data_IF_125792993858
#
_entry.id   IF_125792993858
#
_cell.length_a   1.000
_cell.length_b   1.000
_cell.length_c   1.000
_cell.angle_alpha   90.00
_cell.angle_beta   90.00
_cell.angle_gamma   90.00
#
_symmetry.space_group_name_H-M   'P 1'
#
loop_
_entity.id
_entity.type
_entity.pdbx_description
1 polymer ?
#
# COMPACT_ATOMS: atom_id res chain seq x y z
N UNK A 1 -24.25 1.64 -7.92
CA UNK A 1 -22.62 1.25 -6.67
C UNK A 1 -21.84 2.36 -6.78
N UNK A 2 -21.75 3.39 -6.21
CA UNK A 2 -20.43 4.17 -6.36
C UNK A 2 -19.02 3.27 -5.96
N UNK A 3 -18.33 3.03 -7.04
CA UNK A 3 -17.18 2.07 -6.91
C UNK A 3 -16.30 2.83 -5.24
N UNK A 4 -16.00 1.95 -4.50
CA UNK A 4 -15.08 2.35 -3.61
C UNK A 4 -13.90 2.83 -3.83
N UNK A 5 -13.19 4.17 -4.08
CA UNK A 5 -12.16 4.56 -4.44
C UNK A 5 -11.07 4.13 -3.44
N UNK A 6 -9.94 3.20 -4.35
CA UNK A 6 -8.99 2.64 -3.87
C UNK A 6 -8.40 3.93 -3.06
N UNK A 7 -7.64 3.25 -1.32
CA UNK A 7 -6.82 3.46 -1.05
C UNK A 7 -5.48 4.60 -1.04
N UNK A 8 -5.00 3.66 -2.72
CA UNK A 8 -3.72 4.27 -3.49
C UNK A 8 -4.79 5.67 -4.51
N UNK A 9 -5.02 5.13 -4.77
CA UNK A 9 -5.85 6.44 -5.59
C UNK A 9 -6.10 7.66 -4.61
N UNK A 10 -6.61 7.42 -3.44
CA UNK A 10 -7.08 8.26 -2.17
C UNK A 10 -5.56 9.33 -1.91
N UNK A 11 -4.73 8.05 -2.10
CA UNK A 11 -3.47 8.95 -1.61
C UNK A 11 -2.33 9.87 -2.09
N UNK A 12 -2.93 9.56 -3.80
CA UNK A 12 -1.60 9.86 -4.42
C UNK A 12 -2.19 10.76 -5.14
N UNK A 13 -4.00 11.49 -4.67
CA UNK A 13 -4.21 12.67 -4.84
C UNK A 13 -4.55 13.63 -3.82
N UNK A 14 -4.33 13.10 -2.62
CA UNK A 14 -3.55 13.97 -1.47
C UNK A 14 -2.50 14.94 -1.24
N UNK A 15 -2.81 15.81 -0.30
CA UNK A 15 -1.63 16.82 -0.37
C UNK A 15 -0.73 16.39 0.92
N UNK A 16 0.07 16.34 1.36
CA UNK A 16 0.67 15.68 2.25
C UNK A 16 -0.06 16.09 4.13
N UNK A 17 -0.75 16.93 4.20
CA UNK A 17 -1.79 16.59 5.22
C UNK A 17 -3.04 15.57 5.38
N UNK A 18 -3.31 15.51 4.20
CA UNK A 18 -4.52 14.73 3.65
C UNK A 18 -3.78 12.86 3.60
N UNK A 19 -2.35 12.99 3.32
CA UNK A 19 -1.21 11.85 3.20
C UNK A 19 -1.31 11.64 4.91
N UNK A 20 -1.04 11.95 5.97
CA UNK A 20 -0.49 12.35 6.98
C UNK A 20 -2.00 11.63 7.90
N UNK A 21 -3.32 11.99 7.23
CA UNK A 21 -4.57 11.71 7.75
C UNK A 21 -4.79 10.51 7.33
N UNK A 22 -4.65 9.84 6.01
CA UNK A 22 -4.89 8.98 5.68
C UNK A 22 -3.75 7.79 6.17
N UNK A 23 -3.24 8.02 6.63
CA UNK A 23 -1.76 7.10 7.28
C UNK A 23 -2.59 6.83 8.50
N UNK A 24 -2.59 8.06 9.29
CA UNK A 24 -3.03 7.87 10.91
C UNK A 24 -4.20 7.08 11.25
N UNK A 25 -5.56 7.26 9.79
CA UNK A 25 -6.65 7.20 10.24
C UNK A 25 -6.64 5.18 9.90
N UNK A 26 -5.83 4.77 9.18
CA UNK A 26 -5.30 3.30 8.53
C UNK A 26 -4.68 2.59 8.94
N UNK A 27 -3.32 3.30 10.43
CA UNK A 27 -2.58 3.04 10.46
C UNK A 27 -2.36 1.44 10.95
N UNK A 28 -3.01 0.49 11.56
CA UNK A 28 -2.93 -1.01 12.02
C UNK A 28 -3.15 -1.96 10.58
N UNK A 29 -4.12 -1.55 9.46
CA UNK A 29 -4.28 -2.07 8.59
C UNK A 29 -3.49 -1.37 7.15
N UNK A 30 -3.16 -0.49 6.96
CA UNK A 30 -2.21 0.19 6.27
C UNK A 30 -1.47 -0.33 5.08
N UNK A 31 -0.26 -1.18 6.03
CA UNK A 31 0.70 -1.93 4.93
C UNK A 31 -0.12 -3.04 4.43
N UNK A 32 -1.02 -3.74 4.90
CA UNK A 32 -1.89 -4.65 4.49
C UNK A 32 -2.80 -3.99 3.55
N UNK A 33 -2.90 -3.09 3.28
CA UNK A 33 -3.84 -2.74 2.47
C UNK A 33 -3.09 -2.56 1.34
N UNK A 34 -1.87 -1.83 1.33
CA UNK A 34 -1.00 -1.81 0.06
C UNK A 34 -0.56 -3.24 -0.71
N UNK A 35 -0.24 -3.96 0.34
CA UNK A 35 -0.08 -5.72 0.00
C UNK A 35 -1.32 -6.22 -0.88
N UNK A 36 -2.44 -5.78 -0.53
CA UNK A 36 -3.90 -6.49 -0.60
C UNK A 36 -3.43 -5.42 -2.93
N UNK A 37 -3.25 -4.53 -2.80
CA UNK A 37 -3.55 -3.19 -3.79
C UNK A 37 -2.13 -4.36 -4.92
N UNK A 38 -1.42 -4.46 -4.14
CA UNK A 38 -0.36 -5.60 -4.99
C UNK A 38 -0.71 -6.78 -5.44
N UNK A 39 -1.52 -7.44 -4.90
CA UNK A 39 -1.89 -8.92 -5.03
C UNK A 39 -2.97 -8.27 -6.06
N UNK A 40 -3.76 -7.31 -5.82
CA UNK A 40 -4.88 -7.05 -7.16
C UNK A 40 -4.40 -6.61 -8.47
N UNK A 41 -3.16 -5.83 -8.77
CA UNK A 41 -2.04 -5.76 -9.45
C UNK A 41 -1.78 -6.88 -10.39
N UNK A 42 -1.49 -8.05 -9.31
CA UNK A 42 -0.62 -9.22 -10.08
C UNK A 42 -1.72 -10.22 -10.80
N UNK A 43 -3.00 -10.21 -9.98
CA UNK A 43 -4.14 -10.40 -10.47
C UNK A 43 -4.35 -10.17 -11.81
N UNK A 44 -5.07 -8.83 -11.85
CA UNK A 44 -5.22 -8.25 -13.58
C UNK A 44 -4.34 -8.77 -14.22
N UNK A 45 -2.93 -7.96 -14.10
CA UNK A 45 -2.09 -8.79 -15.27
C UNK A 45 -1.98 -9.97 -15.50
N UNK A 46 -2.16 -11.33 -14.51
CA UNK A 46 -2.69 -12.41 -15.10
C UNK A 46 -3.39 -12.66 -15.80
N UNK A 47 -4.61 -12.38 -15.28
CA UNK A 47 -6.31 -12.39 -16.00
C UNK A 47 -5.92 -11.98 -17.38
N UNK A 48 -5.38 -10.89 -17.89
CA UNK A 48 -5.08 -9.80 -19.48
C UNK A 48 -4.13 -11.21 -20.08
N UNK A 49 -3.35 -11.20 -19.17
CA UNK A 49 -2.21 -12.39 -20.29
C UNK A 49 -2.89 -13.77 -20.37
N UNK A 50 -3.65 -14.39 -19.46
CA UNK A 50 -4.35 -15.61 -19.73
C UNK A 50 -5.76 -15.32 -20.51
N UNK A 51 -6.44 -14.27 -21.00
CA UNK A 51 -7.08 -13.76 -21.80
C UNK A 51 -6.92 -14.10 -23.12
N UNK A 52 -5.85 -12.76 -23.21
CA UNK A 52 -4.89 -13.29 -24.85
C UNK A 52 -4.04 -14.48 -25.27
N UNK A 53 -4.06 -15.49 -23.88
CA UNK A 53 -3.86 -16.68 -24.61
C UNK A 53 -4.44 -17.38 -25.05
N UNK A 54 -5.78 -17.21 -24.40
CA UNK A 54 -7.16 -18.16 -25.14
C UNK A 54 -7.71 -18.00 -26.42
N UNK A 55 -8.00 -16.55 -26.54
CA UNK A 55 -7.90 -15.92 -27.73
C UNK A 55 -6.57 -16.45 -28.83
N UNK A 56 -5.85 -16.06 -28.61
CA UNK A 56 -4.79 -16.59 -29.89
C UNK A 56 -4.75 -18.05 -29.86
N UNK A 57 -5.40 -19.36 -28.99
CA UNK A 57 -5.33 -20.17 -29.36
C UNK A 57 -6.83 -21.10 -30.02
N UNK A 58 -7.62 -19.89 -29.66
CA UNK A 58 -8.78 -20.00 -31.38
C UNK A 58 -8.53 -20.05 -32.04
N UNK A 59 -7.28 -18.94 -32.61
CA UNK A 59 -7.00 -18.73 -34.03
C UNK A 59 -6.17 -20.04 -34.68
N UNK A 60 -5.67 -20.83 -33.80
CA UNK A 60 -4.45 -21.68 -34.17
C UNK A 60 -5.55 -22.96 -34.14
N UNK A 61 -6.47 -23.01 -34.51
CA UNK A 61 -7.28 -24.31 -35.39
C UNK A 61 -7.05 -25.76 -35.43
N UNK A 62 -5.86 -26.37 -34.47
CA UNK A 62 -4.55 -27.93 -34.57
C UNK A 62 -3.86 -27.46 -33.73
N UNK A 63 -4.43 -28.40 -32.58
CA UNK A 63 -3.18 -28.33 -31.44
C UNK A 63 -2.31 -29.81 -31.63
N UNK A 64 -0.43 -29.27 -32.38
CA UNK A 64 0.00 -30.14 -32.11
C UNK A 64 0.46 -30.39 -30.33
N UNK A 65 0.73 -31.65 -30.53
CA UNK A 65 1.42 -32.07 -28.99
C UNK A 65 2.96 -31.79 -29.05
N UNK A 66 3.27 -30.67 -28.95
CA UNK A 66 4.73 -31.06 -28.85
C UNK A 66 5.50 -30.86 -27.30
N UNK A 67 6.23 -32.43 -27.38
CA UNK A 67 6.45 -32.90 -26.15
C UNK A 67 7.58 -32.20 -25.86
N UNK A 68 7.65 -30.91 -25.41
CA UNK A 68 8.60 -30.18 -25.37
C UNK A 68 8.40 -29.99 -23.26
N UNK A 69 9.28 -30.40 -22.34
CA UNK A 69 8.85 -30.86 -21.00
C UNK A 69 8.74 -29.37 -19.82
N UNK A 70 7.77 -28.23 -20.36
CA UNK A 70 7.15 -27.20 -19.55
C UNK A 70 6.22 -27.75 -18.98
N UNK A 71 6.48 -28.21 -17.44
CA UNK A 71 5.33 -28.06 -16.98
C UNK A 71 4.51 -26.77 -16.68
N UNK A 72 3.42 -26.62 -16.92
CA UNK A 72 2.81 -25.77 -16.32
C UNK A 72 2.40 -24.76 -15.20
N UNK A 73 2.95 -25.85 -14.42
CA UNK A 73 2.85 -25.31 -12.83
C UNK A 73 4.46 -24.42 -12.97
N UNK A 74 5.42 -24.69 -13.81
CA UNK A 74 6.68 -24.12 -13.70
C UNK A 74 6.85 -22.97 -14.31
N UNK A 75 6.41 -23.08 -15.42
CA UNK A 75 5.94 -21.46 -16.10
C UNK A 75 4.95 -20.60 -15.31
N UNK A 76 3.30 -21.25 -14.45
CA UNK A 76 3.90 -20.04 -13.81
C UNK A 76 4.22 -19.86 -12.50
N UNK A 77 5.14 -20.55 -12.35
CA UNK A 77 5.94 -19.60 -11.30
C UNK A 77 6.94 -19.18 -11.49
N UNK A 78 7.16 -19.49 -12.69
CA UNK A 78 8.43 -18.29 -12.91
C UNK A 78 7.96 -17.15 -13.55
N UNK A 79 6.63 -17.08 -13.81
CA UNK A 79 5.56 -15.75 -13.98
C UNK A 79 5.53 -15.38 -12.93
N UNK A 80 5.20 -15.97 -11.81
CA UNK A 80 4.88 -14.69 -10.08
C UNK A 80 5.94 -14.34 -10.16
N UNK A 81 7.11 -15.05 -10.05
CA UNK A 81 8.22 -14.41 -10.25
C UNK A 81 8.84 -13.12 -10.67
N UNK A 82 8.44 -13.03 -12.01
CA UNK A 82 8.76 -11.73 -12.99
C UNK A 82 8.22 -10.86 -12.50
N UNK A 83 6.55 -10.96 -12.21
CA UNK A 83 5.84 -9.86 -11.86
C UNK A 83 5.99 -9.17 -10.64
N UNK A 84 6.41 -10.31 -9.63
CA UNK A 84 7.19 -9.41 -8.12
C UNK A 84 7.99 -9.13 -8.33
N UNK A 85 9.34 -9.23 -9.04
CA UNK A 85 10.20 -8.85 -9.13
C UNK A 85 10.11 -7.39 -9.77
N UNK A 86 9.22 -6.92 -11.33
CA UNK A 86 8.77 -5.75 -11.87
C UNK A 86 8.06 -4.92 -10.98
N UNK A 87 7.34 -5.62 -10.19
CA UNK A 87 6.54 -4.96 -9.12
C UNK A 87 6.99 -4.23 -8.17
N UNK A 88 8.69 -5.05 -7.44
CA UNK A 88 9.34 -3.96 -6.35
C UNK A 88 10.40 -3.38 -7.05
N UNK A 89 10.70 -3.87 -8.02
CA UNK A 89 11.80 -2.70 -8.69
C UNK A 89 11.42 -1.77 -9.52
N UNK A 90 10.09 -1.57 -9.59
CA UNK A 90 9.27 -0.47 -10.67
C UNK A 90 9.82 -0.53 -12.17
N UNK A 91 10.25 -1.59 -12.95
CA UNK A 91 11.43 -1.63 -14.30
C UNK A 91 10.10 -2.11 -15.14
N UNK A 92 9.07 -1.39 -16.04
CA UNK A 92 8.08 -1.58 -16.34
C UNK A 92 8.35 -2.05 -18.11
N UNK A 93 9.59 -1.90 -18.30
CA UNK A 93 9.70 -2.10 -19.85
C UNK A 93 9.32 -3.77 -20.14
N UNK A 94 9.25 -5.01 -19.01
CA UNK A 94 9.26 -6.07 -19.50
C UNK A 94 7.73 -6.67 -20.30
N UNK A 95 8.01 -7.37 -21.73
CA UNK A 95 6.97 -8.05 -22.08
C UNK A 95 5.80 -8.55 -21.33
N UNK A 96 5.78 -8.57 -19.70
CA UNK A 96 4.61 -8.82 -18.83
C UNK A 96 3.35 -8.14 -19.14
N UNK A 97 3.95 -6.65 -19.75
CA UNK A 97 2.58 -5.89 -19.22
C UNK A 97 1.87 -5.33 -20.89
N UNK A 98 2.50 -6.45 -22.07
CA UNK A 98 1.68 -6.16 -23.63
C UNK A 98 1.25 -6.29 -23.94
N UNK A 99 0.13 -6.82 -23.27
CA UNK A 99 -1.59 -7.24 -22.96
C UNK A 99 -2.31 -6.82 -22.03
N UNK A 100 -1.53 -5.42 -21.15
CA UNK A 100 -2.53 -5.33 -19.66
C UNK A 100 -3.07 -4.12 -20.53
N UNK A 101 -4.56 -3.77 -19.94
CA UNK A 101 -5.02 -2.90 -20.09
C UNK A 101 -4.51 -1.66 -19.37
N UNK A 102 -4.25 -0.15 -19.11
CA UNK A 102 -4.18 0.56 -18.49
C UNK A 102 -2.77 0.60 -17.63
N UNK A 103 -1.96 0.37 -18.41
CA UNK A 103 -0.39 0.07 -18.04
C UNK A 103 0.20 1.36 -17.28
N UNK A 104 -0.66 2.38 -17.61
CA UNK A 104 -0.25 3.88 -17.12
C UNK A 104 -0.57 4.07 -15.70
N UNK A 105 -2.22 3.90 -15.69
CA UNK A 105 -2.17 3.43 -14.44
C UNK A 105 -1.73 3.13 -13.38
N UNK A 106 -1.64 1.47 -13.68
CA UNK A 106 -0.57 0.04 -12.89
C UNK A 106 0.80 1.12 -12.76
N UNK A 107 1.51 1.87 -13.46
CA UNK A 107 2.44 2.71 -12.93
C UNK A 107 2.15 3.34 -12.18
N UNK A 108 1.54 4.35 -11.84
CA UNK A 108 0.93 5.17 -11.20
C UNK A 108 0.98 4.46 -9.61
N UNK A 109 0.27 3.27 -9.91
CA UNK A 109 -0.73 2.85 -8.59
C UNK A 109 1.07 2.67 -7.92
N UNK A 110 1.61 1.53 -8.56
CA UNK A 110 3.01 0.85 -8.03
C UNK A 110 3.41 2.03 -7.24
N UNK A 111 3.61 3.22 -8.26
CA UNK A 111 4.82 4.76 -7.72
C UNK A 111 4.09 4.77 -6.35
N UNK A 112 3.05 5.04 -6.05
CA UNK A 112 1.52 5.84 -4.54
C UNK A 112 2.08 4.40 -3.62
N UNK A 113 1.72 3.52 -4.15
CA UNK A 113 2.50 2.47 -3.06
C UNK A 113 3.77 2.64 -2.59
N UNK A 114 4.86 2.35 -3.21
CA UNK A 114 6.20 2.46 -2.92
C UNK A 114 6.36 3.67 -2.13
N UNK A 115 5.82 5.46 -2.61
CA UNK A 115 5.81 6.16 -1.54
C UNK A 115 4.78 5.95 -0.15
N UNK A 116 4.07 5.20 -0.20
CA UNK A 116 3.32 4.76 1.03
C UNK A 116 3.83 3.92 2.13
N UNK A 117 4.44 3.31 1.33
CA UNK A 117 5.75 2.16 2.57
C UNK A 117 6.63 3.03 2.80
N UNK A 118 7.38 4.17 2.13
CA UNK A 118 8.35 4.88 2.74
C UNK A 118 7.55 5.94 3.60
N UNK A 119 6.92 6.64 3.61
CA UNK A 119 5.90 7.61 4.74
C UNK A 119 5.73 6.78 6.15
N UNK A 120 4.95 5.72 5.84
CA UNK A 120 5.37 4.36 6.93
C UNK A 120 6.17 4.13 7.72
N UNK A 121 7.27 4.20 7.00
CA UNK A 121 8.44 3.96 7.52
C UNK A 121 9.05 5.39 8.67
N UNK A 122 8.69 6.58 7.50
CA UNK A 122 9.00 7.80 8.52
C UNK A 122 8.25 8.18 9.12
N UNK A 123 6.98 7.91 8.99
CA UNK A 123 6.11 7.91 10.31
C UNK A 123 6.72 7.18 11.46
N UNK A 124 7.23 6.02 11.54
CA UNK A 124 7.85 5.14 12.76
C UNK A 124 8.48 5.94 13.28
N UNK A 125 10.01 6.38 12.42
CA UNK A 125 11.14 7.32 12.69
C UNK A 125 10.21 8.53 13.76
N UNK A 126 9.67 8.93 12.86
CA UNK A 126 9.06 10.63 13.57
C UNK A 126 8.71 10.92 14.75
N UNK A 127 8.18 9.65 14.76
CA UNK A 127 7.31 8.89 16.47
C UNK A 127 8.71 9.01 17.58
N UNK A 128 9.65 8.62 17.30
CA UNK A 128 10.05 8.52 18.33
C UNK A 128 11.26 9.70 19.01
N UNK A 129 10.73 10.56 17.83
CA UNK A 129 11.22 11.99 17.99
C UNK A 129 10.29 12.85 18.93
N UNK A 130 9.39 12.44 19.35
CA UNK A 130 8.14 12.90 20.47
C UNK A 130 8.64 12.75 21.89
N UNK A 131 7.63 13.17 22.55
CA UNK A 131 7.74 13.23 23.76
C UNK A 131 7.69 11.97 24.35
N UNK A 132 8.21 11.42 25.64
CA UNK A 132 8.08 10.06 25.86
C UNK A 132 6.48 9.56 26.37
N UNK A 133 5.81 10.73 26.58
CA UNK A 133 4.33 10.63 27.04
C UNK A 133 3.48 10.57 25.89
N UNK A 134 4.37 11.32 24.75
CA UNK A 134 3.04 11.03 23.85
C UNK A 134 3.30 9.82 22.60
N UNK A 135 4.71 9.09 22.71
CA UNK A 135 5.00 8.16 22.22
C UNK A 135 4.10 6.89 23.07
N UNK A 136 4.67 6.83 24.48
CA UNK A 136 3.44 5.81 25.02
C UNK A 136 1.93 5.73 24.58
N UNK A 137 1.52 6.56 24.46
CA UNK A 137 -0.05 7.37 24.18
C UNK A 137 -0.13 6.66 22.65
N UNK A 138 0.55 6.73 21.80
CA UNK A 138 0.49 6.29 20.45
C UNK A 138 1.03 4.87 20.72
N UNK A 139 1.69 4.83 20.96
CA UNK A 139 2.00 2.64 21.28
C UNK A 139 0.59 2.03 21.48
N UNK A 140 0.05 2.75 22.96
CA UNK A 140 -1.07 1.99 23.05
C UNK A 140 -2.07 1.80 22.31
N UNK A 141 -2.10 3.43 21.46
CA UNK A 141 -3.70 3.73 20.50
C UNK A 141 -3.29 2.86 18.56
N UNK A 142 -2.30 3.08 18.50
CA UNK A 142 -2.30 2.99 17.23
C UNK A 142 -1.13 1.03 16.66
N UNK A 143 -0.66 0.63 17.92
CA UNK A 143 0.56 -0.55 17.61
C UNK A 143 -0.60 -1.71 18.52
N UNK A 144 -1.24 -1.13 19.76
CA UNK A 144 -1.82 -1.98 20.80
C UNK A 144 -3.32 -2.33 20.23
N UNK A 145 -4.07 -1.16 19.53
CA UNK A 145 -5.24 -1.27 19.04
C UNK A 145 -6.08 -0.72 20.13
N UNK A 146 -5.51 -0.42 21.56
CA UNK A 146 -6.56 0.16 22.73
C UNK A 146 -7.65 1.28 22.10
N UNK A 147 -8.74 0.84 22.80
CA UNK A 147 -9.68 2.32 22.93
C UNK A 147 -9.30 3.74 23.82
N UNK A 148 -10.05 4.28 23.42
CA UNK A 148 -9.87 5.32 24.48
C UNK A 148 -10.30 4.66 26.16
N UNK A 149 -10.95 3.97 26.18
CA UNK A 149 -11.59 3.26 27.47
C UNK A 149 -10.11 2.67 28.38
N UNK A 150 -9.35 1.74 26.80
CA UNK A 150 -8.87 1.15 27.78
C UNK A 150 -7.36 1.28 28.23
N UNK A 151 -7.49 2.76 27.54
CA UNK A 151 -6.23 4.07 27.95
C UNK A 151 -6.49 4.52 29.21
N UNK A 152 -7.66 4.70 29.14
CA UNK A 152 -8.37 5.72 30.49
C UNK A 152 -7.94 4.78 31.54
N UNK A 153 -8.78 3.13 31.54
CA UNK A 153 -8.46 2.35 32.70
C UNK A 153 -6.92 2.07 33.24
N UNK A 154 -5.65 1.90 31.87
CA UNK A 154 -4.38 1.35 31.89
C UNK A 154 -3.89 2.80 32.68
N UNK A 155 -3.96 4.33 32.63
CA UNK A 155 -3.21 5.20 32.92
C UNK A 155 -4.08 5.79 33.97
N UNK A 156 -5.16 5.03 34.99
CA UNK A 156 -6.21 5.54 35.43
C UNK A 156 -6.63 7.45 35.74
N UNK A 157 -7.80 7.13 34.37
CA UNK A 157 -7.70 9.14 33.88
C UNK A 157 -9.15 8.65 33.27
N UNK A 158 -9.66 9.80 33.41
CA UNK A 158 -10.45 9.80 32.70
C UNK A 158 -10.51 9.42 31.23
N UNK A 159 -11.45 9.18 30.58
CA UNK A 159 -11.81 8.74 29.30
C UNK A 159 -11.79 9.88 28.52
N UNK A 160 -12.10 11.23 28.83
CA UNK A 160 -11.71 12.32 27.98
C UNK A 160 -10.52 12.93 28.19
N UNK A 161 -10.10 12.87 29.27
CA UNK A 161 -8.68 13.13 29.25
C UNK A 161 -7.36 11.89 28.36
N UNK A 162 -8.24 10.91 28.47
CA UNK A 162 -7.17 9.79 27.06
C UNK A 162 -7.44 10.11 25.68
N UNK A 163 -8.82 10.62 25.51
CA UNK A 163 -9.06 11.23 23.72
C UNK A 163 -8.48 12.97 24.15
N UNK A 164 -7.98 13.41 24.97
CA UNK A 164 -7.31 14.40 24.40
C UNK A 164 -5.78 14.27 24.54
N UNK A 165 -5.48 13.10 25.11
CA UNK A 165 -3.84 13.13 25.24
C UNK A 165 -3.59 12.21 23.68
N UNK A 166 -4.45 11.34 23.07
CA UNK A 166 -4.23 10.87 22.01
C UNK A 166 -4.46 11.80 20.82
N UNK A 167 -5.46 12.41 20.77
CA UNK A 167 -5.18 13.95 19.71
C UNK A 167 -4.30 14.65 19.72
N UNK A 168 -3.96 15.05 21.08
CA UNK A 168 -2.50 15.90 21.31
C UNK A 168 -1.56 14.99 20.67
N UNK A 169 -1.33 14.01 20.75
CA UNK A 169 0.09 13.11 20.29
C UNK A 169 0.12 13.01 19.03
N UNK A 170 -1.62 12.60 18.08
CA UNK A 170 -1.84 12.00 16.95
C UNK A 170 -1.44 13.73 16.11
N UNK A 171 -1.57 14.91 16.75
CA UNK A 171 -1.13 16.17 16.27
C UNK A 171 0.57 16.76 16.23
N UNK A 172 1.14 16.16 17.34
CA UNK A 172 2.35 16.27 17.66
C UNK A 172 3.10 15.77 16.49
N UNK A 173 2.75 14.54 15.80
CA UNK A 173 2.81 13.25 15.20
C UNK A 173 2.83 13.74 13.56
N UNK A 174 1.70 14.51 13.27
CA UNK A 174 1.16 14.81 12.14
C UNK A 174 2.19 16.20 11.98
N UNK A 175 2.06 17.12 12.38
CA UNK A 175 3.15 18.27 12.72
C UNK A 175 4.68 17.97 12.12
N UNK A 176 5.08 17.16 12.88
CA UNK A 176 6.53 16.12 12.70
C UNK A 176 6.91 15.73 11.29
N UNK A 177 5.69 15.00 10.59
CA UNK A 177 5.83 14.49 9.46
C UNK A 177 5.81 15.43 8.27
N UNK A 178 4.31 15.99 8.70
CA UNK A 178 4.39 17.17 7.49
C UNK A 178 5.46 18.09 7.05
N UNK A 179 6.32 18.71 8.65
CA UNK A 179 7.80 19.13 8.50
C UNK A 179 8.74 18.20 7.71
N UNK A 180 8.75 17.28 7.83
CA UNK A 180 9.61 16.35 7.14
C UNK A 180 9.31 16.10 5.61
N UNK A 181 8.02 15.82 5.53
CA UNK A 181 7.33 15.88 4.13
C UNK A 181 7.51 17.00 3.26
N UNK A 182 7.09 18.25 3.85
CA UNK A 182 7.50 19.78 2.93
C UNK A 182 9.10 20.12 2.41
N UNK A 183 10.07 19.69 3.51
CA UNK A 183 11.21 19.72 3.73
C UNK A 183 11.68 18.65 2.70
N UNK A 184 11.64 17.29 2.06
CA UNK A 184 12.41 16.42 1.62
C UNK A 184 11.16 15.36 0.86
N UNK A 185 9.84 16.02 0.80
CA UNK A 185 9.29 15.30 -0.34
C UNK A 185 9.03 15.43 -1.65
N UNK A 186 8.77 14.93 -2.33
CA UNK A 186 8.32 15.79 -4.08
C UNK A 186 6.78 16.02 -3.79
N UNK A 187 6.03 17.22 -3.95
CA UNK A 187 4.92 17.42 -4.62
C UNK A 187 3.96 16.67 -5.60
N UNK A 188 4.99 16.54 -6.64
CA UNK A 188 4.75 15.95 -7.67
C UNK A 188 4.33 14.31 -7.92
N UNK A 189 3.14 14.08 -7.95
CA UNK A 189 2.67 12.19 -8.65
C UNK A 189 2.56 12.21 -10.31
#
# INVERSE_FOLDING_TARGET
MATEVSIVTKYGEADYSGRVDILLDNYETFLTQIELCYEGIKYRIKEDRAYERRKNRGELGIRVQTSGHSSPTETEAIENIEIEEMLKSGDFESDLLKYVDDVDQIKRDIYVMQVMKLDFGIISLQRKLLSRSDQKVLVSFLDEGMTYEDIARKEDIEMESARSRVRRAKGNLKIKMMTFLETNGRSDF
#
